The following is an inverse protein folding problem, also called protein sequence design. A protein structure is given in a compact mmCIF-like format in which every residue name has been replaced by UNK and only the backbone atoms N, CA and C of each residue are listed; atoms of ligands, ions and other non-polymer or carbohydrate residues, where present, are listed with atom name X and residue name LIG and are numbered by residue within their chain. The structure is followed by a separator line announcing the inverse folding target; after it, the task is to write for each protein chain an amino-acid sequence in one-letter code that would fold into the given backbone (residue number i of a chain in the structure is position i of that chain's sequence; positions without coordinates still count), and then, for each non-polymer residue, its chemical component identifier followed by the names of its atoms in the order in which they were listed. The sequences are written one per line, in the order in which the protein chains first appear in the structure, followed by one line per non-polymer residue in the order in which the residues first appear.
data_IF_997923743158
#
_entry.id   IF_997923743158
#
_cell.length_a   1.000
_cell.length_b   1.000
_cell.length_c   1.000
_cell.angle_alpha   90.00
_cell.angle_beta   90.00
_cell.angle_gamma   90.00
#
_symmetry.space_group_name_H-M   'P 1'
#
loop_
_entity.id
_entity.type
_entity.pdbx_description
1 polymer ?
#
# COMPACT_ATOMS: atom_id res chain seq x y z
N UNK A 1 -3.30 -11.72 61.29
CA UNK A 1 -2.88 -12.13 60.13
C UNK A 1 -3.71 -10.47 59.33
N UNK A 2 -2.08 -9.89 58.52
CA UNK A 2 -0.82 -10.16 57.78
C UNK A 2 -1.09 -10.38 56.84
N UNK A 3 -1.65 -9.64 55.46
CA UNK A 3 -0.22 -9.36 54.19
C UNK A 3 -1.35 -7.94 53.57
N UNK A 4 -0.60 -6.86 53.29
CA UNK A 4 -0.68 -6.20 52.53
C UNK A 4 0.01 -6.04 50.99
N UNK A 5 -0.27 -6.87 50.46
CA UNK A 5 0.94 -7.55 49.20
C UNK A 5 -0.09 -7.98 48.08
N UNK A 6 -0.99 -7.76 48.05
CA UNK A 6 -1.98 -7.58 47.01
C UNK A 6 -2.43 -6.78 46.21
N UNK A 7 -2.22 -5.48 46.26
CA UNK A 7 -3.06 -4.02 45.58
C UNK A 7 -1.19 -4.20 44.31
N UNK A 8 -0.42 -4.26 44.66
CA UNK A 8 0.77 -4.19 44.33
C UNK A 8 1.05 -5.36 42.53
N UNK A 9 0.33 -6.46 42.60
CA UNK A 9 -0.10 -7.28 41.25
C UNK A 9 -0.90 -6.82 40.27
N UNK A 10 -2.08 -5.83 40.38
CA UNK A 10 -3.00 -5.48 39.54
C UNK A 10 -2.66 -4.36 38.72
N UNK A 11 -1.51 -3.46 38.99
CA UNK A 11 -0.85 -2.21 37.88
C UNK A 11 -0.31 -2.92 37.05
N UNK A 12 0.92 -3.88 37.42
CA UNK A 12 2.00 -4.87 36.22
C UNK A 12 1.05 -5.10 34.96
N UNK A 13 -0.12 -5.95 35.18
CA UNK A 13 -0.75 -6.56 33.87
C UNK A 13 -1.66 -5.22 32.82
N UNK A 14 -1.99 -3.96 33.71
CA UNK A 14 -2.50 -2.95 32.92
C UNK A 14 -1.18 -2.12 31.98
N UNK A 15 -0.25 -1.70 32.50
CA UNK A 15 1.24 -1.73 31.15
C UNK A 15 1.50 -2.79 30.29
N UNK A 16 1.08 -3.92 30.51
CA UNK A 16 1.83 -5.33 29.25
C UNK A 16 0.65 -5.16 28.33
N UNK A 17 -0.72 -4.62 28.81
CA UNK A 17 -2.05 -4.74 27.69
C UNK A 17 -1.58 -3.54 26.63
N UNK A 18 -0.92 -2.54 27.00
CA UNK A 18 -0.88 -1.12 26.06
C UNK A 18 0.62 -1.56 25.49
N UNK A 19 1.49 -2.45 25.28
CA UNK A 19 2.36 -3.01 24.83
C UNK A 19 2.12 -3.74 23.46
N UNK A 20 1.12 -4.64 23.69
CA UNK A 20 1.12 -5.57 22.98
C UNK A 20 0.07 -5.23 21.81
N UNK A 21 -0.34 -3.86 21.67
CA UNK A 21 -1.20 -3.12 20.38
C UNK A 21 -0.76 -2.77 19.20
N UNK A 22 0.55 -2.44 19.30
CA UNK A 22 1.69 -2.06 18.40
C UNK A 22 1.99 -3.11 17.36
N UNK A 23 1.40 -4.56 17.08
CA UNK A 23 1.56 -5.14 16.04
C UNK A 23 0.58 -5.55 15.26
N UNK A 24 -1.38 -5.11 16.33
CA UNK A 24 -2.37 -5.44 15.18
C UNK A 24 -2.81 -4.30 14.16
N UNK A 25 -2.22 -3.10 14.17
CA UNK A 25 -2.16 -1.93 13.55
C UNK A 25 -2.83 -1.83 12.10
N UNK A 26 -3.50 -3.11 11.59
CA UNK A 26 -3.21 -3.59 10.10
C UNK A 26 -4.84 -4.37 10.24
N UNK A 27 -5.33 -4.74 11.07
CA UNK A 27 -6.71 -5.29 11.06
C UNK A 27 -7.80 -3.90 10.59
N UNK A 28 -7.84 -3.81 9.70
CA UNK A 28 -9.21 -2.74 9.57
C UNK A 28 -10.29 -3.60 10.12
N UNK A 29 -10.92 -2.43 11.29
CA UNK A 29 -12.03 -2.55 11.59
C UNK A 29 -13.34 -2.19 10.81
N UNK A 30 -13.58 -3.91 10.52
CA UNK A 30 -14.79 -3.56 10.02
C UNK A 30 -16.12 -2.93 10.03
N UNK A 31 -16.01 -1.49 10.05
CA UNK A 31 -17.07 -0.47 10.32
C UNK A 31 -17.86 -0.64 9.56
N UNK A 32 -19.49 -1.56 10.15
CA UNK A 32 -20.69 -1.69 9.31
C UNK A 32 -21.52 -0.78 9.49
N UNK A 33 -21.13 -0.33 8.17
CA UNK A 33 -21.77 1.32 7.73
C UNK A 33 -22.61 0.74 6.33
N UNK A 34 -23.36 0.63 6.66
CA UNK A 34 -24.60 0.32 5.28
C UNK A 34 -23.69 -0.26 3.73
N UNK A 35 -24.49 -1.48 3.30
CA UNK A 35 -24.70 -2.18 2.20
C UNK A 35 -25.40 -0.61 1.36
N UNK A 36 -24.70 0.03 0.22
CA UNK A 36 -25.19 0.65 -0.81
C UNK A 36 -25.17 -0.73 -0.88
N UNK A 37 -26.17 -0.78 -2.37
CA UNK A 37 -26.41 -2.22 -3.16
C UNK A 37 -25.29 -2.26 -4.02
N UNK A 38 -24.42 -2.89 -3.99
CA UNK A 38 -23.35 -3.17 -4.65
C UNK A 38 -23.36 -2.98 -6.30
N UNK A 39 -23.00 -2.10 -6.99
CA UNK A 39 -22.26 -1.84 -7.98
C UNK A 39 -20.75 -2.70 -7.94
N UNK A 40 -20.93 -3.75 -8.27
CA UNK A 40 -19.67 -4.91 -8.68
C UNK A 40 -19.01 -3.64 -9.74
N UNK A 41 -17.67 -3.16 -9.65
CA UNK A 41 -17.12 -2.45 -10.17
C UNK A 41 -16.91 -2.88 -11.69
N UNK A 42 -16.89 -1.95 -12.89
CA UNK A 42 -16.88 -2.76 -13.96
C UNK A 42 -15.58 -2.39 -14.31
N UNK A 43 -14.17 -2.17 -13.80
CA UNK A 43 -13.08 -1.99 -14.00
C UNK A 43 -11.98 -3.26 -14.27
N UNK A 44 -12.03 -3.69 -15.18
CA UNK A 44 -11.26 -4.63 -15.39
C UNK A 44 -9.73 -4.73 -15.91
N UNK A 45 -8.45 -5.99 -15.85
CA UNK A 45 -7.41 -5.64 -16.86
C UNK A 45 -6.53 -5.98 -15.83
N UNK A 46 -4.84 -5.49 -16.61
CA UNK A 46 -4.08 -5.47 -15.84
C UNK A 46 -3.18 -4.09 -16.46
N UNK A 47 -2.89 -3.77 -14.53
CA UNK A 47 -1.64 -2.70 -15.01
C UNK A 47 -0.60 -3.21 -14.19
N UNK A 48 0.58 -2.53 -15.23
CA UNK A 48 2.05 -3.03 -14.90
C UNK A 48 2.72 -1.68 -14.53
N UNK A 49 3.61 -1.31 -13.00
CA UNK A 49 4.03 -0.51 -12.96
C UNK A 49 5.73 -1.37 -12.74
N UNK A 50 6.32 -0.16 -12.95
CA UNK A 50 8.03 -0.76 -13.16
C UNK A 50 8.42 1.27 -12.16
N UNK A 51 9.01 1.24 -11.03
CA UNK A 51 9.49 2.08 -10.54
C UNK A 51 10.68 2.39 -9.08
N UNK A 52 10.54 3.20 -8.78
CA UNK A 52 11.58 3.55 -7.38
C UNK A 52 11.34 2.17 -6.50
N UNK A 53 12.36 1.95 -5.55
CA UNK A 53 12.36 0.56 -4.23
C UNK A 53 11.47 1.63 -3.01
N UNK A 54 12.56 2.71 -2.88
CA UNK A 54 11.93 4.01 -2.38
C UNK A 54 9.87 4.11 -1.93
N UNK A 55 9.45 4.01 -3.12
CA UNK A 55 8.34 4.11 -2.63
C UNK A 55 7.60 2.97 -2.84
N UNK A 56 7.89 1.80 -2.99
CA UNK A 56 7.35 0.09 -3.18
C UNK A 56 6.46 -0.13 -1.88
N UNK A 57 6.50 0.38 -0.63
CA UNK A 57 5.97 0.28 0.39
C UNK A 57 4.32 1.05 0.07
N UNK A 58 4.46 2.43 -0.10
CA UNK A 58 3.39 3.01 -0.60
C UNK A 58 2.50 2.44 -1.93
N UNK A 59 3.27 1.42 -2.93
CA UNK A 59 2.46 1.36 -3.72
C UNK A 59 1.89 -0.02 -3.84
N UNK A 60 2.32 -0.68 -3.17
CA UNK A 60 2.10 -1.87 -2.24
C UNK A 60 0.39 -1.90 -1.37
N UNK A 61 0.48 -0.90 -0.53
CA UNK A 61 -0.48 -0.52 0.00
C UNK A 61 -2.00 0.64 -0.73
N UNK A 62 -1.62 0.96 -1.66
CA UNK A 62 -2.19 1.50 -2.95
C UNK A 62 -2.44 0.26 -3.58
N UNK A 63 -1.92 -0.34 -3.90
CA UNK A 63 -2.34 -1.86 -4.99
C UNK A 63 -3.27 -2.68 -4.12
N UNK A 64 -3.03 -3.09 -3.49
CA UNK A 64 -3.87 -3.97 -2.14
C UNK A 64 -5.12 -3.28 -1.86
N UNK A 65 -5.26 -1.87 -1.75
CA UNK A 65 -6.75 -1.15 -1.38
C UNK A 65 -7.26 -0.80 -2.69
N UNK A 66 -6.79 -0.73 -3.93
CA UNK A 66 -6.98 -0.28 -5.24
C UNK A 66 -7.83 -1.41 -5.36
N UNK A 67 -7.38 -3.04 -5.40
CA UNK A 67 -7.56 -4.20 -5.57
C UNK A 67 -8.92 -4.92 -4.68
N UNK A 68 -8.72 -4.37 -3.66
CA UNK A 68 -10.14 -4.82 -2.72
C UNK A 68 -11.08 -4.24 -3.37
N UNK A 69 -11.28 -2.69 -3.83
CA UNK A 69 -12.22 -2.22 -4.52
C UNK A 69 -12.95 -2.77 -5.72
N UNK A 70 -11.53 -3.15 -6.55
CA UNK A 70 -11.51 -3.09 -8.06
C UNK A 70 -11.27 -5.05 -8.40
N UNK A 71 -12.34 -5.85 -7.91
CA UNK A 71 -11.19 -7.19 -8.06
C UNK A 71 -10.95 -7.95 -9.30
N UNK A 72 -11.50 -7.70 -10.67
CA UNK A 72 -11.52 -7.77 -11.65
C UNK A 72 -10.45 -6.80 -12.42
N UNK A 73 -9.57 -5.82 -11.64
CA UNK A 73 -8.51 -5.49 -11.71
C UNK A 73 -7.23 -6.30 -10.89
N UNK A 74 -6.32 -6.33 -12.12
CA UNK A 74 -4.79 -6.89 -11.21
C UNK A 74 -3.79 -5.73 -11.77
N UNK A 75 -3.10 -5.36 -10.53
CA UNK A 75 -2.22 -4.20 -10.33
C UNK A 75 -0.65 -4.99 -10.13
N UNK A 76 0.36 -4.64 -10.72
CA UNK A 76 1.51 -5.35 -10.64
C UNK A 76 2.55 -3.84 -9.93
N UNK A 77 3.43 -3.83 -9.40
CA UNK A 77 4.89 -2.99 -9.19
C UNK A 77 6.19 -3.95 -9.15
N UNK A 78 6.78 -3.67 -9.96
CA UNK A 78 8.54 -3.72 -9.88
C UNK A 78 9.25 -2.95 -9.18
N UNK A 79 9.68 -3.30 -8.19
CA UNK A 79 11.01 -1.92 -7.42
C UNK A 79 12.41 -1.68 -8.18
N UNK A 80 12.57 -1.90 -9.35
CA UNK A 80 13.42 -1.80 -10.00
C UNK A 80 14.65 -0.65 -10.16
N UNK A 81 13.91 0.44 -9.34
CA UNK A 81 14.41 2.04 -9.42
C UNK A 81 13.67 3.08 -10.10
N UNK A 82 14.15 4.00 -9.86
CA UNK A 82 13.59 5.40 -10.43
C UNK A 82 13.84 5.54 -12.07
N UNK A 83 14.98 5.17 -12.39
CA UNK A 83 15.71 4.86 -13.95
C UNK A 83 14.87 4.11 -14.17
N UNK A 84 14.91 3.01 -14.14
CA UNK A 84 14.42 1.87 -14.70
C UNK A 84 12.74 2.17 -15.30
N UNK A 85 12.09 2.73 -14.25
CA UNK A 85 10.37 3.04 -14.28
C UNK A 85 10.38 4.32 -15.41
N UNK A 86 11.34 4.76 -15.24
CA UNK A 86 10.80 6.40 -16.41
C UNK A 86 11.43 5.52 -18.01
N UNK A 87 12.93 4.80 -17.89
CA UNK A 87 12.77 4.44 -19.13
C UNK A 87 11.76 2.98 -19.39
N UNK A 88 11.22 2.18 -18.78
CA UNK A 88 10.09 0.98 -18.77
C UNK A 88 9.08 2.59 -19.32
N UNK A 89 8.64 3.41 -18.89
CA UNK A 89 7.27 4.06 -19.27
C UNK A 89 7.07 4.56 -20.45
N UNK A 90 8.37 5.19 -21.28
CA UNK A 90 8.82 5.86 -22.02
C UNK A 90 8.76 4.88 -23.23
N UNK A 91 9.29 3.62 -23.03
CA UNK A 91 9.67 2.65 -24.09
C UNK A 91 7.91 1.78 -24.01
N UNK A 92 7.15 2.01 -23.37
CA UNK A 92 5.89 1.36 -23.09
C UNK A 92 5.60 0.45 -22.99
N UNK A 93 6.66 -0.48 -21.59
CA UNK A 93 7.07 -1.56 -21.55
C UNK A 93 6.36 -1.37 -19.90
N UNK A 94 5.77 0.03 -19.61
CA UNK A 94 5.13 -0.20 -18.16
C UNK A 94 3.67 0.27 -18.38
N UNK A 95 2.50 0.62 -17.66
CA UNK A 95 1.54 1.17 -18.12
C UNK A 95 1.84 2.39 -16.70
N UNK A 96 2.37 2.68 -15.87
CA UNK A 96 3.36 3.68 -15.20
C UNK A 96 3.83 3.47 -14.64
N UNK A 97 4.84 4.69 -13.90
CA UNK A 97 6.25 4.65 -13.80
C UNK A 97 6.22 5.52 -11.74
N UNK A 98 6.57 4.34 -10.82
CA UNK A 98 6.90 5.26 -9.62
C UNK A 98 8.42 6.16 -9.99
N UNK A 99 8.88 7.22 -9.55
CA UNK A 99 10.03 7.78 -9.70
C UNK A 99 10.44 9.06 -8.33
N UNK A 100 11.40 8.69 -7.76
CA UNK A 100 11.75 9.99 -7.22
C UNK A 100 12.37 11.21 -7.48
N UNK A 101 12.63 11.00 -8.72
CA UNK A 101 13.40 12.54 -9.95
C UNK A 101 12.38 12.35 -11.27
N UNK A 102 11.63 13.61 -11.27
CA UNK A 102 11.23 14.06 -12.28
C UNK A 102 12.15 13.65 -13.84
N UNK A 103 11.69 13.61 -14.89
CA UNK A 103 11.60 12.90 -15.85
C UNK A 103 12.42 14.39 -16.70
N UNK A 104 13.55 13.96 -17.18
CA UNK A 104 14.60 15.75 -17.89
C UNK A 104 13.67 16.05 -18.79
N UNK A 105 13.65 17.28 -19.48
CA UNK A 105 13.48 17.86 -20.62
C UNK A 105 13.76 16.76 -21.68
N UNK A 106 14.64 16.08 -22.02
CA UNK A 106 15.05 15.55 -23.02
C UNK A 106 14.05 13.91 -23.13
N UNK A 107 14.22 13.31 -21.98
CA UNK A 107 13.10 12.24 -21.64
C UNK A 107 11.57 13.05 -22.18
N UNK A 108 11.25 13.99 -21.77
CA UNK A 108 9.91 14.67 -21.98
C UNK A 108 9.11 15.01 -23.24
N UNK A 109 10.39 15.14 -24.24
CA UNK A 109 10.20 15.84 -24.99
C UNK A 109 10.65 14.40 -26.06
N UNK A 110 11.08 13.56 -25.80
CA UNK A 110 11.05 12.16 -26.35
C UNK A 110 10.00 11.45 -27.25
N UNK A 111 9.82 10.48 -27.59
CA UNK A 111 8.51 9.96 -28.32
C UNK A 111 8.38 8.79 -27.58
N UNK A 112 7.20 8.65 -26.84
CA UNK A 112 6.48 7.53 -25.76
C UNK A 112 5.73 6.39 -27.00
N UNK A 113 6.32 5.36 -26.57
CA UNK A 113 5.58 4.03 -27.35
C UNK A 113 4.43 3.49 -26.60
N UNK A 114 3.71 3.92 -25.89
CA UNK A 114 2.54 3.26 -25.21
C UNK A 114 1.26 3.74 -25.56
#
# INVERSE_FOLDING_TARGET
MKSPKIIAASAMFAAAAIALTGCAANETDTDTSTSESGSSSALSGQLAGVGASSQGSAEDAWIAAFQSANPDVTVTYSPDGSGAGREAFIAGGADFAGSDSALSDDELTSTFEG
#
